data_IF_857838475315
#
_entry.id   IF_857838475315
#
_cell.length_a   1.000
_cell.length_b   1.000
_cell.length_c   1.000
_cell.angle_alpha   90.00
_cell.angle_beta   90.00
_cell.angle_gamma   90.00
#
_symmetry.space_group_name_H-M   'P 1'
#
loop_
_entity.id
_entity.type
_entity.pdbx_description
1 polymer ?
#
# COMPACT_ATOMS: atom_id res chain seq x y z
N UNK A 1 48.99 33.18 33.73
CA UNK A 1 48.18 33.24 34.50
C UNK A 1 46.36 32.75 34.36
N UNK A 2 46.13 32.25 35.33
CA UNK A 2 45.15 31.70 35.83
C UNK A 2 44.33 30.89 34.80
N UNK A 3 44.39 29.08 35.35
CA UNK A 3 43.04 28.36 34.97
C UNK A 3 41.66 28.73 35.50
N UNK A 4 40.49 28.40 34.66
CA UNK A 4 39.32 28.24 35.32
C UNK A 4 38.05 27.01 34.22
N UNK A 5 38.13 26.02 34.71
CA UNK A 5 37.26 25.10 34.66
C UNK A 5 36.05 25.46 34.83
N UNK A 6 35.31 25.17 34.12
CA UNK A 6 33.47 25.23 34.76
C UNK A 6 32.96 23.66 35.00
N UNK A 7 32.61 23.54 35.98
CA UNK A 7 32.06 22.42 36.57
C UNK A 7 30.94 22.59 36.73
N UNK A 8 29.63 21.99 35.81
CA UNK A 8 28.34 21.77 36.15
C UNK A 8 28.17 20.21 37.03
N UNK A 9 27.27 20.92 38.25
CA UNK A 9 27.11 20.14 39.35
C UNK A 9 25.33 19.81 38.84
N UNK A 10 25.29 18.27 39.46
CA UNK A 10 24.39 16.89 39.13
C UNK A 10 23.45 17.06 39.94
N UNK A 11 22.09 17.57 39.54
CA UNK A 11 20.87 17.41 40.35
C UNK A 11 20.25 16.64 40.10
N UNK A 12 20.30 15.09 40.62
CA UNK A 12 19.85 13.97 39.74
C UNK A 12 18.42 14.10 40.91
N UNK A 13 17.35 13.81 40.19
CA UNK A 13 16.06 13.88 41.26
C UNK A 13 15.79 12.10 40.99
N UNK A 14 15.98 11.73 42.03
CA UNK A 14 15.41 10.44 42.71
C UNK A 14 14.16 10.12 42.19
N UNK A 15 13.19 9.61 41.71
CA UNK A 15 11.91 8.78 40.87
C UNK A 15 11.86 7.79 41.99
N UNK A 16 11.16 7.96 42.88
CA UNK A 16 10.63 6.95 44.28
C UNK A 16 10.15 5.57 43.41
N UNK A 17 10.31 4.46 43.47
CA UNK A 17 9.73 3.70 43.09
C UNK A 17 8.96 2.99 44.12
N UNK A 18 7.50 3.08 44.19
CA UNK A 18 6.55 2.54 44.73
C UNK A 18 6.40 1.15 44.48
N UNK A 19 7.11 -0.20 45.67
CA UNK A 19 6.78 -1.02 45.16
C UNK A 19 4.89 -1.11 45.81
N UNK A 20 4.12 -2.01 44.90
CA UNK A 20 2.76 -2.33 45.59
C UNK A 20 3.16 -3.88 45.53
N UNK A 21 2.94 -4.59 47.11
CA UNK A 21 2.70 -5.85 47.33
C UNK A 21 1.83 -6.52 47.15
N UNK A 22 2.33 -7.81 46.55
CA UNK A 22 1.36 -8.74 46.50
C UNK A 22 0.73 -9.60 47.10
N UNK A 23 -0.41 -10.00 46.89
CA UNK A 23 -1.20 -10.60 48.03
C UNK A 23 -1.73 -11.85 47.01
N UNK A 24 -0.65 -13.13 48.08
CA UNK A 24 -0.92 -14.65 47.68
C UNK A 24 -2.51 -14.73 48.19
N UNK A 25 -3.30 -15.68 47.13
CA UNK A 25 -4.74 -16.02 47.60
C UNK A 25 -4.44 -17.57 46.95
N UNK A 26 -4.75 -18.64 47.69
CA UNK A 26 -4.72 -19.81 47.09
C UNK A 26 -6.00 -20.33 46.06
N UNK A 27 -5.11 -21.32 45.03
CA UNK A 27 -6.03 -22.77 44.59
C UNK A 27 -7.40 -22.73 44.49
N UNK A 28 -7.89 -22.85 43.06
CA UNK A 28 -8.31 -23.75 43.18
C UNK A 28 -8.23 -24.74 41.86
N UNK A 29 -7.72 -26.42 41.60
CA UNK A 29 -6.78 -26.77 40.99
C UNK A 29 -8.65 -27.11 39.68
N UNK A 30 -7.69 -27.67 38.41
CA UNK A 30 -8.06 -28.64 37.64
C UNK A 30 -8.86 -28.43 36.59
N UNK A 31 -8.11 -27.72 35.28
CA UNK A 31 -8.31 -28.97 34.01
C UNK A 31 -7.21 -28.14 33.14
N UNK A 32 -6.39 -29.08 32.34
CA UNK A 32 -5.66 -29.01 30.74
C UNK A 32 -5.61 -30.16 30.63
N UNK A 33 -5.68 -30.36 29.49
CA UNK A 33 -6.17 -29.69 28.33
C UNK A 33 -6.52 -30.88 26.88
N UNK A 34 -7.68 -30.63 26.32
CA UNK A 34 -7.78 -30.79 24.95
C UNK A 34 -7.00 -29.96 23.80
N UNK A 35 -6.70 -30.86 22.70
CA UNK A 35 -5.67 -30.25 21.66
C UNK A 35 -7.14 -29.25 21.00
N UNK A 36 -6.32 -28.17 20.80
CA UNK A 36 -6.85 -27.09 19.32
C UNK A 36 -5.00 -26.62 18.65
N UNK A 37 -4.98 -28.22 18.13
CA UNK A 37 -3.53 -27.94 17.26
C UNK A 37 -4.91 -28.38 16.10
N UNK A 38 -4.24 -27.45 14.81
CA UNK A 38 -4.29 -27.35 13.86
C UNK A 38 -5.53 -26.30 13.18
N UNK A 39 -5.31 -25.30 12.68
CA UNK A 39 -6.18 -24.60 11.84
C UNK A 39 -5.27 -23.43 11.24
N UNK A 40 -4.46 -23.58 10.82
CA UNK A 40 -3.18 -22.29 9.84
C UNK A 40 -2.94 -22.07 8.89
N UNK A 41 -3.56 -23.53 8.03
CA UNK A 41 -2.86 -23.98 6.78
C UNK A 41 -4.19 -24.05 5.57
N UNK A 42 -5.21 -22.99 6.43
CA UNK A 42 -6.72 -23.14 4.54
C UNK A 42 -6.40 -21.71 4.47
N UNK A 43 -5.45 -20.58 4.86
CA UNK A 43 -6.09 -19.30 3.85
C UNK A 43 -4.55 -18.80 2.94
N UNK A 44 -3.87 -19.77 2.40
CA UNK A 44 -2.74 -19.51 1.14
C UNK A 44 -3.52 -20.24 -0.06
N UNK A 45 -4.14 -21.06 0.18
CA UNK A 45 -5.20 -21.46 -1.30
C UNK A 45 -6.07 -20.75 -1.15
N UNK A 46 -6.96 -19.89 -0.94
CA UNK A 46 -8.05 -18.92 -1.07
C UNK A 46 -7.42 -17.75 -2.12
N UNK A 47 -6.03 -17.24 -1.45
CA UNK A 47 -5.73 -15.96 -2.36
C UNK A 47 -5.41 -16.20 -3.75
N UNK A 48 -4.79 -17.82 -3.81
CA UNK A 48 -4.30 -17.76 -4.95
C UNK A 48 -5.41 -18.24 -6.22
N UNK A 49 -6.54 -18.71 -5.63
CA UNK A 49 -7.68 -18.70 -6.33
C UNK A 49 -8.65 -17.60 -6.54
N UNK A 50 -8.27 -16.03 -6.12
CA UNK A 50 -9.15 -14.66 -5.99
C UNK A 50 -8.53 -14.30 -7.17
N UNK A 51 -7.00 -14.05 -7.83
CA UNK A 51 -6.57 -13.70 -9.23
C UNK A 51 -7.23 -14.56 -10.19
N UNK A 52 -6.68 -15.60 -10.51
CA UNK A 52 -7.72 -16.30 -11.29
C UNK A 52 -9.29 -16.11 -11.36
N UNK A 53 -9.98 -16.17 -10.49
CA UNK A 53 -11.23 -16.05 -10.25
C UNK A 53 -11.68 -14.07 -10.73
N UNK A 54 -11.03 -13.64 -10.56
CA UNK A 54 -10.65 -12.18 -11.24
C UNK A 54 -10.92 -11.74 -12.43
N UNK A 55 -10.04 -12.87 -13.12
CA UNK A 55 -9.78 -12.90 -14.63
C UNK A 55 -10.31 -13.61 -15.26
N UNK A 56 -10.73 -15.26 -14.57
CA UNK A 56 -11.68 -15.78 -15.49
C UNK A 56 -13.24 -15.17 -15.44
N UNK A 57 -14.06 -14.41 -14.35
CA UNK A 57 -14.90 -13.93 -14.14
C UNK A 57 -14.91 -12.36 -15.20
N UNK A 58 -14.44 -12.48 -16.33
CA UNK A 58 -14.67 -12.39 -17.58
C UNK A 58 -16.11 -12.17 -17.89
N UNK A 59 -17.25 -11.93 -17.62
CA UNK A 59 -18.31 -11.64 -17.91
C UNK A 59 -19.21 -12.90 -18.26
N UNK A 60 -19.96 -13.35 -17.31
CA UNK A 60 -21.26 -14.06 -17.94
C UNK A 60 -22.12 -13.40 -19.01
N UNK A 61 -21.75 -13.22 -20.20
CA UNK A 61 -22.55 -13.25 -21.60
C UNK A 61 -23.60 -12.99 -21.00
N UNK A 62 -24.62 -12.01 -20.51
CA UNK A 62 -25.88 -12.31 -20.24
C UNK A 62 -26.16 -11.82 -21.89
N UNK A 63 -26.84 -12.54 -22.98
CA UNK A 63 -27.18 -12.60 -24.19
C UNK A 63 -28.69 -11.98 -23.79
N UNK A 64 -28.31 -10.23 -23.47
CA UNK A 64 -29.48 -9.56 -23.37
C UNK A 64 -29.29 -7.76 -23.41
N UNK A 65 -30.36 -7.68 -25.05
CA UNK A 65 -30.46 -6.47 -25.37
C UNK A 65 -29.26 -5.59 -26.05
N UNK A 66 -28.78 -5.85 -27.20
CA UNK A 66 -28.25 -4.50 -27.91
C UNK A 66 -28.88 -3.38 -27.41
N UNK A 67 -28.49 -2.14 -27.72
CA UNK A 67 -29.18 -0.76 -27.98
C UNK A 67 -28.93 -0.33 -26.40
N UNK A 68 -28.65 -0.38 -25.28
CA UNK A 68 -28.50 0.86 -24.24
C UNK A 68 -26.93 1.38 -24.76
N UNK A 69 -26.86 2.43 -24.83
CA UNK A 69 -25.29 3.48 -24.80
C UNK A 69 -24.74 3.31 -23.52
N UNK A 70 -23.74 2.18 -23.38
CA UNK A 70 -22.99 2.13 -21.84
C UNK A 70 -22.60 3.36 -21.51
N UNK A 71 -22.63 3.78 -19.98
CA UNK A 71 -21.90 5.03 -19.32
C UNK A 71 -20.69 5.19 -19.75
N UNK A 72 -20.36 6.31 -19.57
CA UNK A 72 -18.80 6.88 -19.30
C UNK A 72 -17.98 5.70 -18.44
N UNK A 73 -18.55 5.69 -16.93
CA UNK A 73 -17.85 4.66 -16.16
C UNK A 73 -18.52 3.50 -16.51
N UNK A 74 -19.15 3.16 -16.90
CA UNK A 74 -18.89 1.28 -17.21
C UNK A 74 -17.95 1.29 -18.62
N UNK A 75 -18.06 1.95 -19.90
CA UNK A 75 -16.76 2.19 -20.60
C UNK A 75 -15.31 2.05 -19.95
N UNK A 76 -15.09 2.91 -18.69
CA UNK A 76 -14.08 3.32 -18.31
C UNK A 76 -13.48 1.80 -17.63
N UNK A 77 -14.37 1.05 -16.60
CA UNK A 77 -14.65 0.09 -16.34
C UNK A 77 -13.77 -0.96 -17.11
N UNK A 78 -14.52 -1.29 -18.24
CA UNK A 78 -14.26 -2.31 -18.92
C UNK A 78 -12.91 -2.02 -19.36
N UNK A 79 -12.22 -0.60 -20.06
CA UNK A 79 -11.18 -0.52 -20.52
C UNK A 79 -10.44 -1.15 -19.37
N UNK A 80 -10.58 -0.79 -18.33
CA UNK A 80 -9.52 -1.00 -16.29
C UNK A 80 -9.28 -2.76 -16.50
N UNK A 81 -10.62 -3.36 -16.83
CA UNK A 81 -10.58 -4.67 -16.56
C UNK A 81 -9.67 -5.58 -17.65
N UNK A 82 -9.93 -4.86 -18.70
CA UNK A 82 -9.02 -5.79 -20.13
C UNK A 82 -7.14 -5.36 -20.17
N UNK A 83 -7.20 -4.39 -19.10
CA UNK A 83 -5.77 -4.22 -18.90
C UNK A 83 -5.37 -4.48 -17.11
N UNK A 84 -5.09 -5.26 -16.88
CA UNK A 84 -4.97 -5.64 -15.40
C UNK A 84 -3.56 -5.30 -14.96
N UNK A 85 -3.52 -5.27 -13.53
CA UNK A 85 -1.99 -4.82 -13.02
C UNK A 85 -1.88 -5.82 -11.94
N UNK A 86 -0.86 -6.53 -11.15
CA UNK A 86 -0.61 -7.45 -10.46
C UNK A 86 -1.07 -7.05 -8.99
N UNK A 87 -1.08 -5.56 -8.69
CA UNK A 87 -2.21 -5.11 -7.73
C UNK A 87 -3.42 -5.73 -8.02
N UNK A 88 -4.26 -5.57 -8.54
CA UNK A 88 -5.43 -6.44 -8.86
C UNK A 88 -5.87 -7.69 -8.43
N UNK A 89 -4.85 -8.20 -8.01
CA UNK A 89 -5.22 -9.82 -7.53
C UNK A 89 -4.75 -10.06 -6.25
N UNK A 90 -4.24 -8.99 -5.25
CA UNK A 90 -4.55 -9.04 -4.23
C UNK A 90 -5.70 -8.78 -3.37
N UNK A 91 -6.13 -8.79 -2.11
CA UNK A 91 -7.45 -8.87 -1.18
C UNK A 91 -7.87 -7.37 -1.49
N UNK A 92 -9.09 -7.40 -1.68
CA UNK A 92 -10.19 -5.73 -2.04
C UNK A 92 -10.28 -5.27 -0.41
N UNK A 93 -9.87 -5.97 0.30
CA UNK A 93 -10.34 -5.21 2.05
C UNK A 93 -8.77 -5.08 2.78
N UNK A 94 -8.63 -3.93 3.50
CA UNK A 94 -8.10 -4.33 5.00
C UNK A 94 -8.65 -3.46 5.92
N UNK A 95 -8.61 -4.12 6.79
CA UNK A 95 -8.75 -3.82 7.96
C UNK A 95 -8.15 -2.34 8.95
N UNK A 96 -8.74 -1.31 8.86
CA UNK A 96 -8.11 -0.05 9.34
C UNK A 96 -9.08 0.66 10.47
N UNK A 97 -9.22 -0.64 11.04
CA UNK A 97 -9.94 -0.31 12.89
C UNK A 97 -9.50 0.54 13.43
N UNK A 98 -7.98 0.30 13.44
CA UNK A 98 -7.34 0.98 14.36
C UNK A 98 -6.20 2.08 13.39
N UNK A 99 -7.01 2.96 12.46
CA UNK A 99 -6.39 3.78 11.88
C UNK A 99 -7.29 5.17 12.38
N UNK A 100 -6.03 6.32 12.21
CA UNK A 100 -6.97 7.66 12.41
C UNK A 100 -8.40 8.06 11.75
N UNK A 101 -9.23 8.23 12.03
CA UNK A 101 -10.66 8.83 11.85
C UNK A 101 -10.65 9.55 10.36
N UNK A 102 -9.73 9.79 10.25
CA UNK A 102 -9.51 10.89 8.88
C UNK A 102 -8.96 9.84 7.99
N UNK A 103 -8.01 8.60 8.38
CA UNK A 103 -7.33 7.86 7.14
C UNK A 103 -8.67 6.77 7.01
N UNK A 104 -9.62 6.34 8.08
CA UNK A 104 -10.51 5.74 8.44
C UNK A 104 -11.58 6.16 6.78
N UNK A 105 -12.26 7.76 7.01
CA UNK A 105 -12.85 7.98 6.23
C UNK A 105 -12.12 7.80 4.96
N UNK A 106 -10.98 8.50 4.25
CA UNK A 106 -10.34 8.08 2.80
C UNK A 106 -10.29 7.29 2.99
N UNK A 107 -10.23 5.54 3.10
CA UNK A 107 -10.19 4.00 2.59
C UNK A 107 -11.84 4.07 2.62
N UNK A 108 -12.93 4.75 3.38
CA UNK A 108 -13.99 4.33 2.49
C UNK A 108 -14.60 4.97 1.36
N UNK A 109 -13.86 6.49 1.12
CA UNK A 109 -13.77 6.65 0.10
C UNK A 109 -13.27 5.89 -0.86
N UNK A 110 -11.97 5.73 -1.05
CA UNK A 110 -11.54 5.02 -1.95
C UNK A 110 -12.58 3.88 -2.24
N UNK A 111 -13.12 2.98 -1.12
CA UNK A 111 -13.34 1.54 -1.37
C UNK A 111 -15.29 2.01 -1.91
N UNK A 112 -15.71 3.09 -1.99
CA UNK A 112 -16.59 3.53 -2.58
C UNK A 112 -16.27 4.27 -4.31
N UNK A 113 -15.32 4.84 -3.93
CA UNK A 113 -15.48 5.52 -5.54
C UNK A 113 -14.07 4.65 -6.44
N UNK A 114 -13.34 4.71 -6.22
CA UNK A 114 -12.42 4.12 -7.22
C UNK A 114 -12.95 2.21 -7.12
N UNK A 115 -13.69 1.88 -6.61
CA UNK A 115 -14.18 0.43 -6.61
C UNK A 115 -15.22 0.69 -8.21
N UNK A 116 -15.66 1.96 -8.72
CA UNK A 116 -16.48 2.09 -9.75
C UNK A 116 -16.32 1.40 -11.43
N UNK A 117 -14.47 1.45 -11.21
CA UNK A 117 -13.66 1.37 -12.76
C UNK A 117 -12.83 0.23 -12.33
N UNK A 118 -12.28 -0.26 -11.22
CA UNK A 118 -11.78 -1.40 -10.88
C UNK A 118 -11.50 -2.20 -9.75
N UNK A 119 -10.73 -2.77 -8.86
CA UNK A 119 -10.86 -3.07 -8.23
C UNK A 119 -10.07 -2.14 -7.07
N UNK A 120 -10.48 -1.83 -5.77
CA UNK A 120 -9.72 -1.04 -4.55
C UNK A 120 -8.23 -2.24 -4.61
N UNK A 121 -8.16 -2.62 -4.82
CA UNK A 121 -6.65 -3.41 -4.99
C UNK A 121 -5.80 -2.84 -5.00
N UNK A 122 -6.21 -2.23 -6.49
CA UNK A 122 -5.13 -1.35 -7.52
C UNK A 122 -4.86 -0.62 -6.55
N UNK A 123 -5.37 0.17 -6.24
CA UNK A 123 -3.93 1.12 -5.29
C UNK A 123 -3.77 0.84 -4.25
N UNK A 124 -4.73 -0.15 -3.63
CA UNK A 124 -4.03 -0.84 -2.25
C UNK A 124 -2.71 -1.35 -2.12
N UNK A 125 -2.67 -2.49 -3.21
CA UNK A 125 -1.25 -2.89 -3.70
C UNK A 125 -0.09 -2.73 -4.43
N UNK A 126 -0.50 -1.17 -4.53
CA UNK A 126 0.19 -0.59 -5.42
C UNK A 126 2.41 -0.80 -5.09
N UNK A 127 3.16 -0.79 -5.59
CA UNK A 127 4.41 -0.31 -5.77
C UNK A 127 4.60 1.07 -4.49
N UNK A 128 3.58 1.75 -4.85
CA UNK A 128 4.08 3.15 -4.47
C UNK A 128 3.81 3.68 -2.82
N UNK A 129 4.72 4.61 -2.49
CA UNK A 129 4.83 4.89 -1.30
C UNK A 129 5.46 6.47 -1.81
N UNK A 130 4.79 7.42 -0.89
CA UNK A 130 5.06 8.73 -0.77
C UNK A 130 5.51 8.82 0.75
N UNK A 131 6.40 10.67 0.63
CA UNK A 131 6.57 10.52 1.76
C UNK A 131 5.85 11.60 2.18
N UNK A 132 5.35 11.34 3.83
CA UNK A 132 4.47 12.61 4.11
C UNK A 132 5.77 13.61 4.40
N UNK A 133 5.26 15.03 4.25
CA UNK A 133 6.03 16.51 4.70
C UNK A 133 4.55 17.25 5.77
N UNK A 134 5.63 17.40 7.04
CA UNK A 134 4.65 18.02 7.97
C UNK A 134 4.78 19.81 7.66
N UNK A 135 5.76 20.29 6.31
CA UNK A 135 5.73 21.53 6.33
C UNK A 135 4.42 22.25 5.96
N UNK A 136 3.90 23.39 6.21
CA UNK A 136 3.27 24.40 5.52
C UNK A 136 2.85 24.74 4.31
N UNK A 137 4.34 25.21 3.69
CA UNK A 137 4.09 25.81 2.04
C UNK A 137 4.26 24.97 1.74
N UNK A 138 4.38 25.02 0.31
CA UNK A 138 4.31 23.81 -0.70
C UNK A 138 6.10 23.82 -0.95
N UNK A 139 6.86 25.02 -0.46
CA UNK A 139 8.47 25.13 -1.24
C UNK A 139 9.15 24.39 0.12
N UNK A 140 8.33 24.39 1.06
CA UNK A 140 9.31 23.71 2.32
C UNK A 140 8.61 22.56 2.27
N UNK A 141 7.58 21.72 2.11
CA UNK A 141 7.03 20.68 1.65
C UNK A 141 8.34 19.91 0.69
N UNK A 142 8.28 20.53 -0.79
CA UNK A 142 9.31 19.92 -1.99
C UNK A 142 10.41 19.69 -1.38
N UNK A 143 11.12 21.08 -0.33
CA UNK A 143 12.36 20.67 0.15
C UNK A 143 12.36 19.25 0.95
N UNK A 144 11.59 19.27 1.49
CA UNK A 144 11.41 18.06 2.92
C UNK A 144 11.33 16.83 2.12
N UNK A 145 10.15 16.75 1.52
CA UNK A 145 10.10 15.59 0.43
C UNK A 145 11.46 15.21 -0.01
N UNK A 146 12.54 15.93 -0.55
CA UNK A 146 13.23 15.69 -1.30
C UNK A 146 14.47 15.49 -0.42
N UNK A 147 14.71 16.21 1.23
CA UNK A 147 15.35 15.79 1.70
C UNK A 147 15.10 14.55 2.22
N UNK A 148 14.08 13.97 2.73
CA UNK A 148 13.88 12.71 3.66
C UNK A 148 14.06 11.48 2.47
N UNK A 149 13.51 11.74 1.08
CA UNK A 149 14.34 11.01 0.15
C UNK A 149 15.92 10.31 -0.17
N UNK A 150 16.25 11.92 -0.25
CA UNK A 150 17.59 11.67 -0.32
C UNK A 150 18.76 10.98 1.55
N UNK A 151 17.96 11.04 2.58
CA UNK A 151 18.40 10.16 3.49
C UNK A 151 17.85 9.03 3.46
N UNK A 152 16.54 8.48 2.86
CA UNK A 152 16.36 7.33 2.49
C UNK A 152 16.92 6.30 1.82
N UNK A 153 17.50 7.04 0.57
CA UNK A 153 18.89 6.15 -0.17
C UNK A 153 19.79 5.86 0.39
N UNK A 154 20.01 6.72 1.49
CA UNK A 154 21.17 6.57 2.37
C UNK A 154 21.26 5.63 2.90
N UNK A 155 19.94 5.68 4.25
CA UNK A 155 19.83 4.58 4.97
C UNK A 155 18.86 3.55 4.62
N UNK A 156 18.42 3.37 3.73
CA UNK A 156 17.67 2.20 2.94
C UNK A 156 17.52 1.69 1.70
N UNK A 157 19.09 1.86 1.02
CA UNK A 157 18.85 1.60 -0.73
C UNK A 157 18.17 0.54 -1.12
N UNK A 158 18.00 -0.73 -0.42
CA UNK A 158 17.15 -1.77 -0.55
C UNK A 158 16.01 -0.92 -1.31
N UNK A 159 15.37 -0.17 -1.23
CA UNK A 159 13.54 0.31 -1.71
C UNK A 159 13.76 0.65 -2.68
N UNK A 160 14.94 1.05 -3.13
CA UNK A 160 15.26 1.83 -4.13
C UNK A 160 15.42 0.43 -5.71
N UNK A 161 15.90 -0.48 -4.78
CA UNK A 161 16.86 -1.68 -5.83
C UNK A 161 15.95 -2.25 -6.88
N UNK A 162 14.40 -2.64 -6.67
CA UNK A 162 13.70 -3.07 -7.49
C UNK A 162 12.39 -2.35 -7.58
N UNK A 163 12.01 -1.36 -8.38
CA UNK A 163 10.60 -0.28 -8.35
C UNK A 163 9.25 -0.91 -8.24
N UNK A 164 9.51 -2.68 -9.19
CA UNK A 164 8.37 -3.27 -8.73
C UNK A 164 7.73 -3.36 -7.51
N UNK A 165 8.97 -3.69 -6.62
CA UNK A 165 8.17 -3.88 -4.74
C UNK A 165 7.66 -2.65 -4.45
N UNK A 166 8.98 -1.20 -4.67
CA UNK A 166 8.77 -0.22 -4.13
C UNK A 166 9.13 0.86 -4.89
N UNK A 167 7.93 1.92 -5.08
CA UNK A 167 8.73 2.98 -5.90
C UNK A 167 8.15 4.12 -5.13
N UNK A 168 9.44 4.17 -4.53
CA UNK A 168 9.47 5.81 -3.17
C UNK A 168 9.53 6.85 -4.37
N UNK A 169 8.48 7.57 -4.56
CA UNK A 169 9.05 8.97 -4.79
C UNK A 169 7.65 9.90 -4.74
N UNK A 170 8.25 11.47 -4.32
CA UNK A 170 7.59 12.72 -4.07
C UNK A 170 6.81 12.85 -4.87
N UNK A 171 5.06 13.05 -4.38
CA UNK A 171 3.65 13.19 -5.01
C UNK A 171 2.71 12.06 -5.88
N UNK A 172 3.71 10.78 -5.76
CA UNK A 172 3.25 9.43 -6.71
C UNK A 172 1.24 9.68 -6.71
N UNK A 173 1.13 9.42 -5.38
CA UNK A 173 -0.44 8.80 -5.19
C UNK A 173 -1.32 10.19 -5.34
N UNK A 174 -0.35 11.52 -5.41
CA UNK A 174 -1.42 12.43 -5.60
C UNK A 174 -1.53 12.56 -7.10
N UNK A 175 -0.29 12.51 -8.08
CA UNK A 175 -0.70 11.93 -9.17
C UNK A 175 -1.32 11.31 -9.65
N UNK A 176 -1.45 9.75 -9.24
CA UNK A 176 -2.52 8.91 -9.44
C UNK A 176 -3.67 8.83 -9.56
N UNK A 177 -4.01 9.76 -8.24
CA UNK A 177 -5.22 10.01 -7.59
C UNK A 177 -6.28 11.21 -8.92
N UNK A 178 -5.20 12.01 -8.80
CA UNK A 178 -5.48 13.18 -9.89
C UNK A 178 -6.06 12.54 -11.52
N UNK A 179 -5.37 11.51 -12.00
CA UNK A 179 -5.57 10.96 -12.85
C UNK A 179 -6.75 9.94 -13.23
N UNK A 180 -6.80 9.34 -12.26
CA UNK A 180 -7.73 8.76 -12.20
C UNK A 180 -9.73 9.46 -11.74
N UNK A 181 -8.84 10.76 -11.45
CA UNK A 181 -10.38 11.85 -10.98
C UNK A 181 -10.67 12.56 -12.45
N UNK A 182 -9.64 12.18 -12.92
CA UNK A 182 -10.17 12.64 -14.70
C UNK A 182 -10.51 11.88 -15.09
N UNK A 183 -11.15 10.78 -15.17
CA UNK A 183 -11.34 9.49 -16.31
C UNK A 183 -13.10 9.80 -16.28
N UNK A 184 -13.44 9.39 -17.45
CA UNK A 184 -14.59 9.71 -17.93
C UNK A 184 -15.61 9.01 -16.50
N UNK A 185 -17.06 9.48 -15.99
CA UNK A 185 -17.21 8.96 -15.29
C UNK A 185 -17.05 8.88 -13.96
N UNK A 186 -15.74 9.08 -13.51
CA UNK A 186 -15.30 8.78 -12.17
C UNK A 186 -15.78 10.38 -11.34
N UNK A 187 -16.95 10.24 -10.75
CA UNK A 187 -17.47 10.89 -9.43
C UNK A 187 -16.49 11.22 -8.32
N UNK A 188 -15.20 11.90 -8.27
CA UNK A 188 -14.68 12.15 -7.20
C UNK A 188 -14.21 13.80 -7.00
N UNK A 189 -14.68 14.07 -5.88
CA UNK A 189 -14.73 15.52 -5.95
C UNK A 189 -13.02 16.15 -5.48
N UNK A 190 -12.80 16.99 -5.54
CA UNK A 190 -11.41 18.02 -5.24
C UNK A 190 -11.14 17.33 -3.56
N UNK A 191 -11.70 17.41 -2.89
CA UNK A 191 -11.84 17.11 -1.51
C UNK A 191 -11.79 15.62 -0.83
N UNK A 192 -12.54 15.28 -1.93
CA UNK A 192 -12.76 13.06 -1.57
C UNK A 192 -11.09 13.09 -1.73
N UNK A 193 -10.54 13.45 -3.24
CA UNK A 193 -9.30 13.28 -3.84
C UNK A 193 -8.31 13.42 -2.87
N UNK A 194 -8.29 14.23 -2.08
CA UNK A 194 -7.78 14.69 -1.27
C UNK A 194 -7.46 13.84 -0.07
N UNK A 195 -8.79 13.57 0.50
CA UNK A 195 -8.87 12.24 1.48
C UNK A 195 -8.06 10.97 1.45
N UNK A 196 -8.39 10.57 -0.22
CA UNK A 196 -8.12 9.13 -0.84
C UNK A 196 -6.24 9.24 -0.68
N UNK A 197 -6.06 10.59 -1.13
CA UNK A 197 -4.59 10.91 -1.17
C UNK A 197 -3.89 10.27 -0.10
N UNK A 198 -4.47 11.11 0.75
CA UNK A 198 -3.82 11.48 2.41
C UNK A 198 -3.88 10.35 2.73
N UNK A 199 -5.05 8.95 2.64
CA UNK A 199 -5.26 7.64 2.78
C UNK A 199 -3.86 6.93 2.76
N UNK A 200 -3.75 7.06 1.33
CA UNK A 200 -2.94 5.92 0.68
C UNK A 200 -1.58 6.82 0.93
N UNK A 201 -1.39 7.98 1.31
CA UNK A 201 0.16 8.47 1.74
C UNK A 201 0.30 7.67 3.10
N UNK A 202 -0.75 7.57 3.82
CA UNK A 202 -0.77 7.00 5.57
C UNK A 202 -0.37 5.58 5.53
N UNK A 203 -1.42 4.99 4.59
CA UNK A 203 -1.40 3.25 4.41
C UNK A 203 -0.44 2.83 3.95
N UNK A 204 0.28 3.49 2.96
CA UNK A 204 1.65 2.72 2.23
C UNK A 204 2.94 2.83 3.14
N UNK A 205 2.85 3.80 4.05
CA UNK A 205 3.94 4.30 4.85
C UNK A 205 3.66 3.24 6.38
N UNK A 206 2.82 2.99 6.52
CA UNK A 206 2.36 1.80 8.22
C UNK A 206 2.33 0.95 7.23
N UNK A 207 2.20 0.04 6.19
CA UNK A 207 2.14 -1.10 5.81
C UNK A 207 3.35 -1.77 4.68
N UNK A 208 3.92 -0.84 4.04
CA UNK A 208 5.12 -1.26 3.22
C UNK A 208 6.37 -0.46 3.57
N UNK A 209 6.15 0.23 4.85
CA UNK A 209 7.67 0.60 5.54
C UNK A 209 7.76 0.55 6.87
N UNK A 210 9.47 0.26 7.41
CA UNK A 210 9.41 0.76 8.38
C UNK A 210 9.90 -1.31 9.15
N UNK A 211 8.69 -1.69 9.85
CA UNK A 211 8.75 -3.19 10.57
C UNK A 211 8.24 -3.79 9.66
N UNK A 212 7.26 -3.15 8.63
CA UNK A 212 6.61 -4.14 7.91
C UNK A 212 7.36 -4.30 6.39
N UNK A 213 8.30 -4.04 6.26
CA UNK A 213 9.15 -3.85 4.89
C UNK A 213 8.75 -5.60 4.59
N UNK A 214 9.28 -6.02 5.23
CA UNK A 214 9.88 -7.79 5.25
C UNK A 214 8.71 -7.97 4.09
N UNK A 215 7.27 -8.19 5.49
CA UNK A 215 6.51 -8.65 4.95
C UNK A 215 5.68 -8.50 3.13
N UNK A 216 5.92 -6.75 3.75
CA UNK A 216 5.59 -6.53 2.10
C UNK A 216 6.36 -6.78 1.14
N UNK A 217 7.64 -6.95 1.05
CA UNK A 217 8.14 -7.03 0.10
C UNK A 217 7.98 -8.82 -0.31
N UNK A 218 7.94 -10.04 0.82
CA UNK A 218 7.36 -11.18 0.60
C UNK A 218 5.89 -11.25 -0.24
N UNK A 219 4.35 -10.44 0.01
CA UNK A 219 3.52 -10.15 -0.20
C UNK A 219 3.42 -9.78 -1.61
N UNK A 220 4.02 -8.78 -2.04
CA UNK A 220 4.45 -7.91 -3.49
C UNK A 220 4.74 -8.94 -3.97
N UNK A 221 6.58 -9.71 -3.86
CA UNK A 221 7.17 -10.80 -4.84
C UNK A 221 6.05 -12.08 -5.22
N UNK A 222 5.13 -12.31 -4.02
CA UNK A 222 3.95 -12.87 -4.45
C UNK A 222 3.27 -12.72 -5.75
N UNK A 223 2.55 -11.82 -5.52
CA UNK A 223 1.66 -10.93 -6.05
C UNK A 223 2.04 -11.19 -7.32
N UNK A 224 3.37 -10.51 -7.92
CA UNK A 224 4.15 -10.42 -9.48
C UNK A 224 4.36 -12.03 -9.98
N UNK A 225 5.00 -12.98 -9.02
CA UNK A 225 4.94 -14.23 -9.28
C UNK A 225 3.22 -14.78 -9.67
N UNK A 226 2.16 -14.54 -9.00
CA UNK A 226 0.97 -15.02 -9.05
C UNK A 226 0.28 -14.65 -10.57
N UNK A 227 0.50 -12.93 -10.71
CA UNK A 227 0.22 -12.02 -12.12
C UNK A 227 1.11 -12.69 -13.03
N UNK A 228 2.53 -12.94 -12.67
CA UNK A 228 3.09 -13.73 -14.57
C UNK A 228 2.77 -15.42 -14.87
N UNK A 229 2.05 -15.83 -13.91
CA UNK A 229 1.56 -16.99 -14.31
C UNK A 229 0.32 -16.68 -14.61
N UNK A 230 -0.71 -16.03 -14.17
CA UNK A 230 -1.84 -16.09 -14.74
C UNK A 230 -2.59 -14.89 -15.92
N UNK A 231 -0.92 -13.66 -16.40
CA UNK A 231 -1.45 -12.82 -17.42
C UNK A 231 -0.19 -12.72 -17.78
N UNK A 232 0.57 -13.84 -18.61
CA UNK A 232 2.02 -13.69 -18.72
C UNK A 232 2.38 -12.43 -19.63
N UNK A 233 1.06 -13.17 -20.58
CA UNK A 233 1.43 -11.72 -21.87
C UNK A 233 1.23 -10.35 -21.44
N UNK A 234 0.53 -9.90 -20.10
CA UNK A 234 0.35 -8.75 -19.67
C UNK A 234 1.49 -8.64 -19.07
N UNK A 235 2.25 -9.29 -17.93
CA UNK A 235 2.74 -9.41 -17.31
C UNK A 235 4.47 -8.78 -18.13
N UNK A 236 4.38 -9.45 -19.42
CA UNK A 236 5.79 -9.10 -20.00
C UNK A 236 5.27 -7.65 -20.93
N UNK A 237 4.06 -7.27 -21.40
CA UNK A 237 3.99 -5.67 -21.92
C UNK A 237 4.23 -4.63 -20.89
N UNK A 238 4.10 -4.98 -19.72
CA UNK A 238 4.15 -4.20 -18.48
C UNK A 238 5.45 -4.11 -17.98
N UNK A 239 6.65 -5.36 -18.21
CA UNK A 239 7.67 -5.14 -17.26
C UNK A 239 9.18 -5.50 -18.20
N UNK A 240 8.44 -6.81 -19.31
CA UNK A 240 9.43 -6.68 -20.23
C UNK A 240 10.16 -6.42 -21.80
N UNK A 241 8.56 -6.18 -21.93
CA UNK A 241 8.71 -4.97 -23.32
C UNK A 241 9.38 -4.05 -23.56
N UNK A 242 9.57 -3.36 -23.00
CA UNK A 242 10.20 -1.91 -22.32
C UNK A 242 11.86 -2.11 -22.48
N UNK A 243 12.40 -3.47 -21.89
CA UNK A 243 13.70 -4.00 -21.63
C UNK A 243 14.52 -4.04 -23.19
N UNK A 244 13.19 -4.80 -23.91
CA UNK A 244 14.08 -5.42 -24.96
C UNK A 244 14.50 -4.04 -26.15
N UNK A 245 13.10 -2.99 -26.16
CA UNK A 245 13.82 -1.99 -26.54
C UNK A 245 14.57 -0.94 -26.46
N UNK A 246 14.97 -0.92 -25.44
CA UNK A 246 16.06 0.02 -24.50
C UNK A 246 17.30 -0.64 -24.97
N UNK A 247 17.36 -2.14 -25.11
CA UNK A 247 18.60 -2.83 -25.43
C UNK A 247 18.93 -3.01 -27.01
N UNK A 248 17.96 -2.77 -27.87
CA UNK A 248 17.94 -2.52 -29.33
C UNK A 248 18.50 -1.17 -29.86
N UNK A 249 17.85 0.03 -28.93
CA UNK A 249 18.36 1.35 -28.96
C UNK A 249 19.73 1.18 -29.14
N UNK A 250 20.82 0.66 -28.41
CA UNK A 250 21.89 0.93 -27.63
C UNK A 250 23.24 -0.06 -28.30
N UNK A 251 22.47 -1.33 -29.14
CA UNK A 251 23.32 -1.78 -30.57
C UNK A 251 23.44 -0.88 -31.96
N UNK A 252 23.07 0.43 -32.03
CA UNK A 252 23.10 1.12 -33.15
C UNK A 252 24.58 3.05 -32.48
N UNK A 253 25.05 2.48 -31.85
CA UNK A 253 26.23 3.42 -32.01
C UNK A 253 27.69 3.11 -31.97
#
# INVERSE_FOLDING_TARGET
>A
MKKTAIAALILGVAFSVGALAAKEGEDLAGEQPVAAEEKKEAKGEEEANFCAKLMAGGGEKKAGKKDAKMDAAELEKQKALQSPYPNDCGPETLDVSKYPKEAQAGYKLLSQKCSRCHTPARPLHSEFVELSSGAKDKKAQDKDKAQQLANLKKTAPELFKNPRVWKVEADIWKRYVKRMQAKPGCEIETKEAKSIWEFLVYDSNLRKMGAAKKDWEKFRKKLLADFKQISPKRYHELYEESEEESEAGESKK
#
